data_IF_090173131578
#
_entry.id   IF_090173131578
#
_cell.length_a   1.000
_cell.length_b   1.000
_cell.length_c   1.000
_cell.angle_alpha   90.00
_cell.angle_beta   90.00
_cell.angle_gamma   90.00
#
_symmetry.space_group_name_H-M   'P 1'
#
loop_
_entity.id
_entity.type
_entity.pdbx_description
1 polymer ?
#
# COMPACT_ATOMS: atom_id res chain seq x y z
N UNK A 1 -4.49 -23.14 36.04
CA UNK A 1 -4.60 -21.90 35.65
C UNK A 1 -4.60 -21.15 34.59
N UNK A 2 -5.93 -20.60 34.03
CA UNK A 2 -5.43 -20.16 32.79
C UNK A 2 -5.10 -18.90 32.86
N UNK A 3 -3.82 -18.20 32.87
CA UNK A 3 -3.32 -17.02 33.04
C UNK A 3 -3.90 -16.24 31.50
N UNK A 4 -5.34 -15.10 32.09
CA UNK A 4 -5.55 -14.61 31.07
C UNK A 4 -4.50 -13.43 31.47
N UNK A 5 -3.57 -13.17 30.14
CA UNK A 5 -2.53 -12.57 29.91
C UNK A 5 -3.49 -11.48 29.01
N UNK A 6 -3.41 -10.38 29.64
CA UNK A 6 -4.56 -9.46 29.67
C UNK A 6 -2.88 -8.33 28.47
N UNK A 7 -3.91 -8.34 27.36
CA UNK A 7 -3.39 -7.60 26.15
C UNK A 7 -3.30 -6.16 26.89
N UNK A 8 -1.79 -5.68 25.89
CA UNK A 8 -1.64 -4.33 25.94
C UNK A 8 -1.64 -4.09 24.68
N UNK A 9 -2.13 -2.00 25.41
CA UNK A 9 -2.32 -1.59 23.54
C UNK A 9 -1.13 -1.55 23.18
N UNK A 10 -0.55 -1.44 21.97
CA UNK A 10 0.35 -1.40 21.17
C UNK A 10 0.56 0.01 20.93
N UNK A 11 1.81 1.17 20.93
CA UNK A 11 1.85 2.28 20.56
C UNK A 11 1.91 2.20 18.82
N UNK A 12 0.76 3.60 18.31
CA UNK A 12 0.98 3.60 17.44
C UNK A 12 1.28 4.78 16.52
N UNK A 13 1.91 4.72 15.55
CA UNK A 13 2.25 6.43 14.70
C UNK A 13 1.40 6.38 13.33
N UNK A 14 0.86 7.27 12.94
CA UNK A 14 0.02 7.39 11.12
C UNK A 14 0.45 8.17 10.98
N UNK A 15 0.41 8.45 9.30
CA UNK A 15 0.60 9.57 8.71
C UNK A 15 -0.81 9.42 7.01
N UNK A 16 -0.64 10.36 6.27
CA UNK A 16 -1.61 9.56 4.86
C UNK A 16 -0.99 10.80 3.98
N UNK A 17 -1.56 10.12 3.26
CA UNK A 17 -1.31 10.90 1.53
C UNK A 17 -2.16 10.78 0.57
N UNK A 18 -2.42 11.95 -0.23
CA UNK A 18 -4.39 11.92 -0.40
C UNK A 18 -5.25 10.81 -1.10
N UNK A 19 -4.27 9.89 -1.60
CA UNK A 19 -4.86 8.27 -1.69
C UNK A 19 -4.38 7.06 -0.74
N UNK A 20 -3.37 7.44 0.10
CA UNK A 20 -3.44 6.44 1.12
C UNK A 20 -2.72 6.59 2.59
N UNK A 21 -3.60 5.67 3.33
CA UNK A 21 -2.90 6.32 5.06
C UNK A 21 -1.47 4.96 5.28
N UNK A 22 -0.97 5.91 5.94
CA UNK A 22 0.23 4.71 6.34
C UNK A 22 -0.28 4.71 8.10
N UNK A 23 -0.30 3.93 8.33
CA UNK A 23 -0.24 3.11 9.74
C UNK A 23 0.97 2.22 10.19
N UNK A 24 2.13 2.82 11.35
CA UNK A 24 2.91 2.10 11.97
C UNK A 24 2.63 1.24 13.50
N UNK A 25 2.58 0.13 13.78
CA UNK A 25 2.84 -0.11 15.15
C UNK A 25 3.81 -0.23 15.28
N UNK A 26 4.70 0.49 16.65
CA UNK A 26 5.82 0.89 17.19
C UNK A 26 6.20 0.05 18.08
N UNK A 27 6.27 -1.28 17.63
CA UNK A 27 6.48 -2.89 18.58
C UNK A 27 7.50 -3.79 17.78
N UNK A 28 8.88 -3.69 18.40
CA UNK A 28 9.85 -4.86 18.08
C UNK A 28 9.70 -5.92 18.12
N UNK A 29 10.62 -6.75 17.08
CA UNK A 29 10.36 -8.33 17.54
C UNK A 29 8.84 -9.01 17.41
N UNK A 30 7.89 -8.57 16.76
CA UNK A 30 6.54 -8.93 16.96
C UNK A 30 6.86 -10.72 16.63
N UNK A 31 5.67 -11.59 17.45
CA UNK A 31 5.80 -12.73 17.21
C UNK A 31 4.58 -13.13 16.85
N UNK A 32 3.56 -14.45 16.60
CA UNK A 32 2.64 -14.50 16.43
C UNK A 32 1.44 -13.22 16.07
N UNK A 33 1.96 -12.77 14.85
CA UNK A 33 0.91 -11.66 14.33
C UNK A 33 -0.39 -12.15 13.70
N UNK A 34 -1.47 -11.73 13.76
CA UNK A 34 -2.67 -11.39 13.13
C UNK A 34 -3.08 -9.86 12.92
N UNK A 35 -2.84 -10.23 11.49
CA UNK A 35 -3.92 -8.62 11.19
C UNK A 35 -5.10 -9.10 10.66
N UNK A 36 -6.00 -8.13 10.31
CA UNK A 36 -7.37 -8.49 9.84
C UNK A 36 -7.53 -6.84 9.62
N UNK A 37 -7.79 -6.72 8.11
CA UNK A 37 -7.86 -5.42 7.86
C UNK A 37 -9.30 -5.55 7.05
N UNK A 38 -10.66 -4.76 7.69
CA UNK A 38 -11.84 -4.75 7.01
C UNK A 38 -12.03 -2.89 6.42
N UNK A 39 -13.05 -2.99 5.92
CA UNK A 39 -12.93 -1.94 4.87
C UNK A 39 -13.69 -0.15 5.89
N UNK A 40 -13.89 -0.58 7.30
CA UNK A 40 -13.41 0.46 7.81
C UNK A 40 -12.84 0.13 9.24
N UNK A 41 -12.01 -0.64 9.49
CA UNK A 41 -11.40 -0.85 10.64
C UNK A 41 -9.85 -2.19 10.33
N UNK A 42 -9.02 -1.46 11.76
CA UNK A 42 -7.88 -2.31 11.32
C UNK A 42 -7.61 -2.74 12.48
N UNK A 43 -7.48 -4.57 12.79
CA UNK A 43 -7.31 -5.32 14.09
C UNK A 43 -5.64 -5.87 13.70
N UNK A 44 -5.06 -5.59 14.74
CA UNK A 44 -3.83 -6.22 14.87
C UNK A 44 -3.77 -7.13 16.41
N UNK A 45 -2.98 -8.60 16.12
CA UNK A 45 -2.67 -9.28 17.23
C UNK A 45 -0.91 -9.42 17.13
N UNK A 46 0.12 -9.04 18.31
CA UNK A 46 0.82 -9.80 18.07
C UNK A 46 1.81 -10.25 19.60
N UNK A 47 2.53 -10.40 19.92
CA UNK A 47 3.66 -10.92 20.91
C UNK A 47 4.97 -9.90 20.80
N UNK A 48 5.17 -9.20 21.43
CA UNK A 48 6.57 -8.73 21.54
C UNK A 48 7.24 -8.84 22.91
N UNK A 49 8.32 -9.25 23.06
CA UNK A 49 8.78 -9.27 23.92
C UNK A 49 8.63 -10.35 25.02
N UNK A 50 7.54 -11.83 24.82
CA UNK A 50 7.03 -12.31 25.80
C UNK A 50 5.30 -11.38 26.21
N UNK A 51 5.24 -10.42 25.95
CA UNK A 51 3.88 -9.71 26.33
C UNK A 51 3.18 -9.85 24.99
N UNK A 52 1.91 -9.99 25.53
CA UNK A 52 0.56 -9.73 24.21
C UNK A 52 0.06 -8.31 23.93
N UNK A 53 0.19 -7.78 22.53
CA UNK A 53 0.06 -7.01 22.18
C UNK A 53 -1.36 -6.87 21.56
N UNK A 54 -2.48 -5.52 21.16
CA UNK A 54 -3.62 -6.24 20.05
C UNK A 54 -4.09 -4.21 19.93
N UNK A 55 -4.18 -4.00 18.71
CA UNK A 55 -4.56 -2.86 18.37
C UNK A 55 -5.95 -2.78 17.83
N UNK A 56 -6.74 -1.94 17.83
CA UNK A 56 -8.11 -1.84 17.26
C UNK A 56 -8.34 -0.72 16.59
N UNK A 57 -8.34 -0.26 15.27
CA UNK A 57 -8.85 1.03 14.64
C UNK A 57 -9.55 1.21 14.06
N UNK A 58 -10.72 1.93 14.28
CA UNK A 58 -11.64 2.00 14.00
C UNK A 58 -11.84 3.50 13.08
N UNK A 59 -11.29 3.10 11.44
CA UNK A 59 -11.41 4.86 10.75
C UNK A 59 -12.04 5.32 10.29
N UNK A 60 -11.95 6.94 10.42
CA UNK A 60 -12.85 7.74 9.94
C UNK A 60 -13.68 7.64 8.99
N UNK A 61 -13.48 7.05 7.74
CA UNK A 61 -14.06 6.92 6.54
C UNK A 61 -13.16 5.21 6.34
N UNK A 62 -14.14 4.73 5.01
CA UNK A 62 -14.30 3.81 4.61
C UNK A 62 -12.85 3.84 3.83
N UNK A 63 -11.82 2.34 3.61
CA UNK A 63 -10.90 2.42 3.31
C UNK A 63 -10.77 1.19 2.50
N UNK A 64 -10.03 0.88 0.98
CA UNK A 64 -10.19 -0.10 0.23
C UNK A 64 -9.08 -1.29 0.43
N UNK A 65 -10.01 -2.53 1.22
CA UNK A 65 -9.27 -3.65 1.30
C UNK A 65 -8.69 -4.67 0.12
N UNK A 66 -9.98 -4.68 -0.85
CA UNK A 66 -9.47 -5.56 -2.49
C UNK A 66 -7.96 -4.85 -2.99
N UNK A 67 -7.92 -3.34 -2.68
CA UNK A 67 -6.76 -2.74 -3.31
C UNK A 67 -5.37 -3.91 -3.78
N UNK A 68 -4.67 -4.06 -3.83
CA UNK A 68 -3.43 -5.06 -3.89
C UNK A 68 -2.50 -3.91 -3.38
N UNK A 69 -3.01 -2.67 -3.12
CA UNK A 69 -1.56 -1.38 -2.65
C UNK A 69 -1.79 -1.58 -0.84
N UNK A 70 -2.87 -2.03 -0.75
CA UNK A 70 -3.44 -2.15 0.68
C UNK A 70 -2.88 -3.59 1.87
N UNK A 71 -1.49 -3.15 1.67
CA UNK A 71 -0.54 -3.97 2.09
C UNK A 71 0.47 -4.07 3.39
N UNK A 72 0.35 -4.98 4.47
CA UNK A 72 1.66 -4.99 5.15
C UNK A 72 2.65 -5.94 5.63
N UNK A 73 3.71 -4.89 6.26
CA UNK A 73 5.07 -5.38 6.02
C UNK A 73 5.62 -5.19 7.90
N UNK A 74 5.83 -6.20 8.54
CA UNK A 74 6.71 -6.06 9.44
C UNK A 74 8.19 -6.09 9.60
N UNK A 75 8.75 -5.73 10.19
CA UNK A 75 10.25 -5.56 10.12
C UNK A 75 10.59 -5.60 11.53
N UNK A 76 12.16 -6.05 11.95
CA UNK A 76 12.70 -6.57 13.42
C UNK A 76 12.00 -4.82 14.51
N UNK A 77 11.70 -3.98 13.64
CA UNK A 77 11.69 -3.01 14.87
C UNK A 77 10.02 -2.33 15.15
N UNK A 78 9.59 -2.49 13.68
CA UNK A 78 7.67 -2.30 13.72
C UNK A 78 7.04 -3.04 12.69
N UNK A 79 5.68 -2.97 12.67
CA UNK A 79 4.65 -3.24 11.94
C UNK A 79 4.15 -2.25 10.93
N UNK A 80 4.77 -1.90 9.67
CA UNK A 80 4.17 -0.86 8.77
C UNK A 80 3.30 -1.26 8.31
N UNK A 81 1.94 -0.30 7.97
CA UNK A 81 0.80 -0.59 6.50
C UNK A 81 0.32 0.26 5.97
N UNK A 82 0.33 -0.01 4.72
CA UNK A 82 -0.17 0.78 3.67
C UNK A 82 -1.56 0.52 3.05
N UNK A 83 -2.53 1.44 3.80
CA UNK A 83 -3.58 1.17 3.53
C UNK A 83 -4.69 1.94 2.71
N UNK A 84 -4.50 2.17 1.09
CA UNK A 84 -5.68 2.91 0.53
C UNK A 84 -6.63 3.29 0.69
N UNK A 85 -7.41 4.25 0.62
CA UNK A 85 -8.60 5.40 0.67
C UNK A 85 -9.36 4.47 -0.48
N UNK A 86 -10.06 4.61 0.25
CA UNK A 86 -11.85 4.19 -0.64
C UNK A 86 -12.11 5.03 -1.62
N UNK A 87 -11.84 6.69 -1.24
CA UNK A 87 -12.05 7.98 -1.89
C UNK A 87 -10.82 8.72 -1.77
N UNK A 88 -10.26 8.25 -3.19
CA UNK A 88 -8.98 9.28 -3.79
C UNK A 88 -9.18 10.96 -3.91
N UNK A 89 -10.16 11.46 -4.55
CA UNK A 89 -10.47 12.61 -4.39
C UNK A 89 -11.21 13.31 -3.61
N UNK A 90 -10.92 12.68 -2.55
CA UNK A 90 -11.06 13.46 -1.40
C UNK A 90 -10.11 14.60 -0.79
N UNK A 91 -10.21 15.32 0.07
CA UNK A 91 -9.45 16.15 0.68
C UNK A 91 -9.33 15.30 2.28
N UNK A 92 -8.13 15.94 2.53
CA UNK A 92 -6.94 15.36 3.89
C UNK A 92 -8.28 14.76 4.84
N UNK A 93 -8.05 13.59 5.40
CA UNK A 93 -8.71 13.40 6.72
C UNK A 93 -8.57 13.98 7.88
N UNK A 94 -9.50 14.53 8.85
CA UNK A 94 -9.18 15.62 9.78
C UNK A 94 -8.36 14.99 10.97
N UNK A 95 -8.62 13.68 11.10
CA UNK A 95 -8.31 12.79 11.60
C UNK A 95 -8.33 11.26 11.12
N UNK A 96 -7.46 10.28 12.04
CA UNK A 96 -7.45 8.91 11.61
C UNK A 96 -8.70 7.66 12.46
N UNK A 97 -9.05 8.33 13.51
CA UNK A 97 -9.92 7.63 13.92
C UNK A 97 -11.15 8.17 14.09
N UNK A 98 -12.29 7.31 14.46
CA UNK A 98 -13.66 7.71 14.88
C UNK A 98 -14.04 8.28 16.31
N UNK A 99 -12.79 7.10 17.14
CA UNK A 99 -12.95 7.64 18.59
C UNK A 99 -11.55 8.84 18.47
N UNK A 100 -11.82 10.19 18.83
CA UNK A 100 -10.99 10.97 19.12
C UNK A 100 -10.39 10.36 20.38
N UNK A 101 -10.88 10.21 21.49
CA UNK A 101 -10.20 9.70 22.72
C UNK A 101 -9.02 8.50 22.56
N UNK A 102 -9.08 7.09 22.10
CA UNK A 102 -8.12 6.81 21.80
C UNK A 102 -7.19 6.92 20.58
N UNK A 103 -7.43 8.01 19.94
CA UNK A 103 -6.68 8.48 19.11
C UNK A 103 -5.46 9.56 19.72
N UNK A 104 -6.12 10.63 21.05
CA UNK A 104 -5.17 11.47 21.20
C UNK A 104 -4.43 10.91 22.57
N UNK A 105 -4.67 9.33 22.92
CA UNK A 105 -4.26 8.61 23.85
C UNK A 105 -3.29 7.89 23.32
N UNK A 106 -3.09 6.76 22.39
CA UNK A 106 -2.34 5.92 21.71
C UNK A 106 -2.02 6.02 20.14
N UNK A 107 -2.52 6.63 19.55
CA UNK A 107 -2.18 7.48 18.19
C UNK A 107 -1.45 8.27 18.28
N UNK A 108 -0.14 8.53 17.59
CA UNK A 108 0.63 9.88 17.10
C UNK A 108 0.68 9.76 15.64
N UNK A 109 0.72 11.64 15.54
CA UNK A 109 0.88 11.40 14.07
C UNK A 109 2.81 11.24 14.16
N UNK A 110 3.11 10.68 12.57
CA UNK A 110 4.11 10.35 12.37
C UNK A 110 4.92 11.27 11.11
N UNK A 111 5.59 12.28 12.42
CA UNK A 111 6.05 13.43 11.89
C UNK A 111 7.50 13.27 10.42
N UNK A 112 7.75 11.84 10.81
CA UNK A 112 8.37 11.35 9.56
C UNK A 112 7.88 11.06 8.51
N UNK A 113 6.86 11.04 8.15
CA UNK A 113 6.22 10.44 6.82
C UNK A 113 5.08 11.45 6.44
N UNK A 114 4.68 12.40 7.48
CA UNK A 114 3.95 13.63 7.97
C UNK A 114 4.32 14.77 6.13
N UNK A 115 3.11 14.66 5.25
CA UNK A 115 3.37 15.64 4.58
C UNK A 115 2.13 16.06 4.49
N UNK A 116 2.10 18.02 4.50
CA UNK A 116 0.89 18.60 4.27
C UNK A 116 0.37 18.83 2.98
N UNK A 117 -0.82 18.80 2.72
CA UNK A 117 -1.78 18.66 1.54
C UNK A 117 -0.92 19.77 0.47
N UNK A 118 -0.68 20.60 0.69
CA UNK A 118 0.01 21.37 -0.65
C UNK A 118 0.82 20.49 -0.67
N UNK A 119 2.08 19.65 -0.42
CA UNK A 119 3.67 19.72 -0.97
C UNK A 119 2.65 18.67 -1.09
N UNK A 120 2.00 17.32 -1.34
CA UNK A 120 1.50 16.25 -1.72
C UNK A 120 1.72 16.08 -2.93
N UNK A 121 0.79 16.93 -3.56
CA UNK A 121 0.49 17.45 -5.06
C UNK A 121 1.96 17.81 -6.05
N UNK A 122 3.00 18.12 -5.44
CA UNK A 122 4.01 17.85 -5.96
C UNK A 122 5.31 17.36 -6.40
N UNK A 123 4.92 16.10 -4.43
CA UNK A 123 5.82 14.62 -4.74
C UNK A 123 5.12 13.75 -5.39
N UNK A 124 4.51 13.74 -6.38
CA UNK A 124 4.02 12.64 -7.35
C UNK A 124 5.15 11.70 -7.09
N UNK A 125 5.53 10.39 -6.37
CA UNK A 125 6.21 9.32 -6.79
C UNK A 125 6.77 8.61 -5.53
N UNK A 126 5.83 7.67 -4.53
CA UNK A 126 6.67 6.47 -3.49
C UNK A 126 8.26 6.46 -3.99
N UNK A 127 9.20 7.08 -3.09
CA UNK A 127 10.67 6.23 -3.42
C UNK A 127 10.60 5.05 -2.93
N UNK A 128 10.35 4.09 -4.07
CA UNK A 128 10.62 2.69 -3.95
C UNK A 128 12.03 2.28 -3.28
N UNK A 129 13.14 3.38 -3.27
CA UNK A 129 14.40 3.45 -3.24
C UNK A 129 14.56 3.19 -1.30
N UNK A 130 13.45 3.01 -0.57
CA UNK A 130 12.96 2.82 0.77
C UNK A 130 13.00 1.33 1.23
N UNK A 131 11.99 0.76 0.07
CA UNK A 131 12.17 -0.94 -0.24
C UNK A 131 13.52 -1.39 -0.75
N UNK A 132 14.17 -0.96 -1.45
CA UNK A 132 15.18 -1.71 -1.72
C UNK A 132 16.65 -1.28 -0.79
N UNK A 133 16.37 -0.93 0.46
CA UNK A 133 17.56 -1.28 1.48
C UNK A 133 17.52 -2.52 2.30
N UNK A 134 17.31 -3.66 1.30
CA UNK A 134 17.53 -5.25 1.62
C UNK A 134 17.45 -6.32 0.64
N UNK A 135 18.52 -6.00 -0.17
CA UNK A 135 19.02 -7.20 -0.81
C UNK A 135 18.56 -7.99 -2.74
N UNK A 136 19.75 -6.75 -3.29
CA UNK A 136 20.04 -7.45 -4.58
C UNK A 136 19.20 -7.56 -5.51
N UNK A 137 18.34 -6.78 -6.15
CA UNK A 137 17.37 -6.93 -6.95
C UNK A 137 18.21 -5.44 -8.00
N UNK A 138 19.46 -5.98 -8.52
CA UNK A 138 19.69 -4.80 -9.49
C UNK A 138 19.01 -4.62 -10.75
N UNK A 139 18.10 -3.45 -10.73
CA UNK A 139 17.25 -3.27 -11.95
C UNK A 139 17.72 -3.14 -13.38
N UNK A 140 19.27 -1.95 -13.06
CA UNK A 140 20.06 -2.03 -14.18
C UNK A 140 20.28 -3.46 -15.23
N UNK A 141 20.46 -4.93 -14.59
CA UNK A 141 20.44 -6.45 -14.75
C UNK A 141 18.79 -6.56 -15.74
N UNK A 142 17.77 -6.01 -14.98
CA UNK A 142 16.44 -6.13 -15.58
C UNK A 142 16.03 -5.52 -16.98
N UNK A 143 16.26 -4.06 -16.92
CA UNK A 143 16.92 -3.58 -18.30
C UNK A 143 17.38 -3.86 -19.20
N UNK A 144 18.69 -4.71 -19.08
CA UNK A 144 19.60 -5.14 -19.72
C UNK A 144 18.62 -6.54 -20.17
N UNK A 145 18.01 -7.46 -19.94
CA UNK A 145 17.84 -8.42 -20.01
C UNK A 145 16.56 -8.10 -21.13
N UNK A 146 15.83 -7.13 -20.86
CA UNK A 146 14.23 -6.49 -21.69
C UNK A 146 14.99 -5.65 -23.03
N UNK A 147 16.26 -5.12 -22.87
CA UNK A 147 16.55 -4.96 -23.70
C UNK A 147 17.58 -5.97 -25.21
N UNK A 148 18.14 -6.83 -23.88
CA UNK A 148 18.30 -8.11 -25.08
C UNK A 148 17.56 -8.95 -25.85
N UNK A 149 16.10 -9.37 -25.37
CA UNK A 149 15.05 -10.01 -25.84
C UNK A 149 14.27 -8.93 -26.66
N UNK A 150 14.65 -7.56 -27.24
CA UNK A 150 14.40 -6.95 -28.28
C UNK A 150 14.88 -7.10 -29.28
N UNK A 151 15.87 -7.50 -29.26
CA UNK A 151 16.81 -7.46 -30.73
C UNK A 151 17.11 -8.76 -31.30
N UNK A 152 16.06 -9.92 -30.89
CA UNK A 152 16.21 -11.30 -31.18
C UNK A 152 15.10 -11.97 -31.79
N UNK A 153 14.15 -11.11 -32.53
CA UNK A 153 12.85 -11.20 -33.25
C UNK A 153 13.06 -10.05 -34.86
N UNK A 154 14.29 -10.16 -35.44
CA UNK A 154 14.27 -9.70 -37.14
C UNK A 154 14.42 -11.35 -37.62
N UNK A 155 13.62 -11.79 -38.11
CA UNK A 155 13.75 -12.92 -39.03
C UNK A 155 12.48 -14.04 -39.64
N UNK A 156 11.87 -13.21 -40.82
CA UNK A 156 11.21 -14.45 -42.10
C UNK A 156 9.83 -14.09 -41.38
N UNK A 157 9.73 -13.13 -42.73
CA UNK A 157 9.08 -13.52 -44.17
C UNK A 157 7.92 -14.58 -44.22
N UNK A 158 6.88 -13.53 -45.59
CA UNK A 158 6.07 -13.98 -46.25
C UNK A 158 4.82 -14.10 -45.23
N UNK A 159 3.27 -14.26 -45.91
CA UNK A 159 3.18 -13.93 -46.76
C UNK A 159 1.09 -13.73 -46.80
N UNK A 160 0.35 -12.85 -47.45
CA UNK A 160 -0.60 -12.46 -48.28
C UNK A 160 -1.73 -12.86 -47.34
N UNK A 161 -2.87 -12.39 -48.33
CA UNK A 161 -4.49 -12.44 -48.26
C UNK A 161 -5.22 -11.65 -47.57
N UNK A 162 -5.99 -10.93 -47.31
CA UNK A 162 -6.68 -10.29 -48.81
C UNK A 162 -7.91 -9.02 -47.65
N UNK A 163 -7.35 -8.18 -48.34
CA UNK A 163 -8.58 -6.85 -48.18
C UNK A 163 -9.52 -6.92 -49.01
N UNK A 164 -11.07 -7.01 -48.51
CA UNK A 164 -12.17 -6.70 -49.26
C UNK A 164 -12.20 -5.64 -49.54
N UNK A 165 -12.77 -5.75 -50.92
CA UNK A 165 -12.76 -4.83 -52.13
C UNK A 165 -13.79 -3.23 -52.06
N UNK A 166 -13.18 -2.40 -52.51
CA UNK A 166 -13.73 -0.99 -52.31
C UNK A 166 -14.72 -0.94 -53.73
N UNK A 167 -15.61 -1.21 -54.23
CA UNK A 167 -16.46 -0.87 -55.71
C UNK A 167 -17.00 0.40 -55.33
N UNK A 168 -17.07 1.21 -55.70
CA UNK A 168 -17.63 2.50 -56.42
C UNK A 168 -18.27 2.44 -57.89
N UNK A 169 -19.28 1.93 -58.53
CA UNK A 169 -20.14 2.27 -59.10
C UNK A 169 -21.38 2.69 -59.32
N UNK A 170 -21.45 3.90 -60.17
CA UNK A 170 -22.58 4.70 -60.47
C UNK A 170 -23.56 3.80 -61.31
N UNK A 171 -24.65 4.01 -60.95
CA UNK A 171 -25.53 3.99 -62.06
C UNK A 171 -27.05 4.30 -61.68
N UNK A 172 -28.05 5.43 -62.22
CA UNK A 172 -29.58 5.52 -62.52
C UNK A 172 -30.14 3.93 -62.79
N UNK A 173 -31.24 4.88 -61.64
CA UNK A 173 -32.83 5.02 -62.64
C UNK A 173 -33.90 5.74 -61.91
#
# INVERSE_FOLDING_TARGET
MSEHSKALWAPVKWAQRKDALYVTVDLPDVKDEKVTLDGKNLTFKGTSNGQLYEVKLDFYKEVDVESKDSIWAKTDRNVHFHIVKKNQDEAFWPRLLTDKTLEKTNVKVDWSKFVDEDEDVEQGGFDMSALNGGGGFDMNQMMAAQNAAGMMDEGSDSDEDEMPDLDAESKSE
#
